data_IF_219882767464
#
_entry.id   IF_219882767464
#
_cell.length_a   1.000
_cell.length_b   1.000
_cell.length_c   1.000
_cell.angle_alpha   90.00
_cell.angle_beta   90.00
_cell.angle_gamma   90.00
#
_symmetry.space_group_name_H-M   'P 1'
#
loop_
_entity.id
_entity.type
_entity.pdbx_description
1 polymer ?
#
# COMPACT_ATOMS: atom_id res chain seq x y z
N UNK A 1 7.71 0.33 6.26
CA UNK A 1 7.65 -1.67 5.89
C UNK A 1 6.94 -1.48 4.95
N UNK A 2 7.14 -2.01 3.62
CA UNK A 2 6.54 -2.75 2.26
C UNK A 2 6.56 -4.08 2.28
N UNK A 3 5.52 -4.12 1.74
CA UNK A 3 5.48 -6.45 1.42
C UNK A 3 4.82 -6.19 0.19
N UNK A 4 5.11 -6.66 -0.90
CA UNK A 4 4.57 -6.70 -2.26
C UNK A 4 4.39 -8.17 -2.47
N UNK A 5 3.26 -8.72 -3.30
CA UNK A 5 2.86 -9.53 -3.68
C UNK A 5 2.56 -9.40 -5.45
N UNK A 6 3.32 -9.96 -6.16
CA UNK A 6 3.31 -9.91 -7.50
C UNK A 6 3.30 -11.13 -8.32
N UNK A 7 2.53 -11.31 -9.34
CA UNK A 7 2.66 -12.18 -10.70
C UNK A 7 2.58 -11.19 -12.10
N UNK A 8 3.78 -11.86 -12.85
CA UNK A 8 3.71 -11.43 -14.46
C UNK A 8 3.57 -12.12 -15.08
N UNK A 9 4.02 -12.24 -16.25
CA UNK A 9 4.18 -13.15 -17.50
C UNK A 9 5.31 -14.09 -17.50
N UNK A 10 6.07 -13.63 -16.73
CA UNK A 10 7.23 -14.71 -16.73
C UNK A 10 7.50 -15.08 -15.08
N UNK A 11 7.17 -14.24 -14.23
CA UNK A 11 7.51 -14.42 -12.95
C UNK A 11 6.68 -14.11 -11.67
N UNK A 12 6.79 -14.68 -10.83
CA UNK A 12 6.19 -14.55 -9.71
C UNK A 12 6.99 -14.40 -8.27
N UNK A 13 6.44 -13.89 -7.52
CA UNK A 13 7.39 -13.73 -6.32
C UNK A 13 6.49 -12.70 -4.78
N UNK A 14 7.07 -12.66 -3.84
CA UNK A 14 7.24 -11.37 -2.67
C UNK A 14 8.44 -11.15 -2.03
N UNK A 15 8.28 -9.82 -1.87
CA UNK A 15 9.49 -8.56 -1.68
C UNK A 15 9.16 -8.24 -0.15
N UNK A 16 9.64 -8.03 0.39
CA UNK A 16 9.71 -7.61 1.79
C UNK A 16 10.96 -6.57 2.13
N UNK A 17 10.06 -5.40 2.52
CA UNK A 17 11.38 -4.49 3.04
C UNK A 17 10.62 -3.59 4.47
N UNK A 18 11.45 -3.57 5.33
CA UNK A 18 11.00 -2.83 6.52
C UNK A 18 12.54 -2.15 7.02
N UNK A 19 12.73 -0.54 6.37
CA UNK A 19 13.68 0.24 7.61
C UNK A 19 12.79 0.94 8.45
N UNK A 20 13.89 1.42 9.78
CA UNK A 20 13.28 2.15 10.61
C UNK A 20 14.64 3.11 10.76
N UNK A 21 13.83 4.75 10.79
CA UNK A 21 15.17 5.38 11.33
C UNK A 21 16.40 5.21 10.30
N UNK A 22 17.45 5.08 10.65
CA UNK A 22 19.06 4.99 10.40
C UNK A 22 19.27 3.58 10.28
N UNK A 23 18.22 2.81 10.99
CA UNK A 23 18.56 1.12 10.98
C UNK A 23 18.98 0.44 9.75
N UNK A 24 19.48 -0.62 9.85
CA UNK A 24 19.97 -1.61 8.34
C UNK A 24 18.27 -1.24 8.28
N UNK A 25 17.83 -1.93 6.88
CA UNK A 25 16.44 -2.02 6.71
C UNK A 25 16.48 -4.24 6.94
N UNK A 26 15.53 -4.20 7.23
CA UNK A 26 15.62 -5.88 6.94
C UNK A 26 14.58 -6.09 5.66
N UNK A 27 15.14 -6.91 5.01
CA UNK A 27 14.88 -7.44 3.46
C UNK A 27 14.42 -8.98 3.44
N UNK A 28 13.91 -9.40 2.76
CA UNK A 28 13.54 -10.63 2.27
C UNK A 28 12.68 -10.99 0.93
N UNK A 29 12.62 -11.51 0.75
CA UNK A 29 11.58 -12.33 -0.10
C UNK A 29 12.29 -13.09 -1.40
N UNK A 30 11.37 -13.56 -2.72
CA UNK A 30 11.76 -14.52 -3.18
C UNK A 30 10.81 -14.18 -4.63
N UNK A 31 11.34 -14.35 -5.61
CA UNK A 31 10.72 -14.55 -7.22
C UNK A 31 11.26 -15.85 -7.63
N UNK A 32 10.33 -16.35 -8.36
CA UNK A 32 10.09 -17.56 -9.48
C UNK A 32 9.79 -17.22 -10.86
N UNK A 33 10.92 -18.32 -11.30
CA UNK A 33 10.81 -17.58 -12.55
C UNK A 33 10.02 -18.77 -13.40
N UNK A 34 8.74 -18.54 -14.01
CA UNK A 34 7.94 -19.24 -14.56
C UNK A 34 7.78 -20.42 -15.19
N UNK A 35 8.66 -20.26 -15.95
CA UNK A 35 9.24 -21.23 -17.32
C UNK A 35 10.12 -22.43 -16.86
N UNK A 36 11.13 -21.51 -16.01
CA UNK A 36 12.60 -22.78 -15.35
C UNK A 36 12.32 -23.17 -13.94
N UNK A 37 11.11 -22.73 -13.40
CA UNK A 37 10.82 -22.96 -12.16
C UNK A 37 12.51 -22.13 -11.04
N UNK A 38 13.21 -21.49 -11.77
CA UNK A 38 14.43 -20.98 -11.13
C UNK A 38 13.93 -20.02 -9.62
N UNK A 39 14.59 -20.40 -8.44
CA UNK A 39 14.25 -19.30 -7.40
C UNK A 39 15.18 -18.35 -7.43
N UNK A 40 14.93 -17.18 -7.01
CA UNK A 40 15.81 -16.26 -6.60
C UNK A 40 15.95 -15.75 -5.27
N UNK A 41 16.46 -15.69 -4.35
CA UNK A 41 16.37 -15.12 -3.28
C UNK A 41 17.22 -13.63 -3.01
N UNK A 42 16.28 -13.14 -2.84
CA UNK A 42 16.59 -11.11 -2.44
C UNK A 42 17.57 -11.24 -0.97
N UNK A 43 19.02 -10.42 -1.45
CA UNK A 43 19.89 -10.09 -0.71
C UNK A 43 19.39 -8.50 -0.13
N UNK A 44 18.94 -8.29 -0.83
CA UNK A 44 18.93 -6.53 -0.76
C UNK A 44 17.75 -5.71 -1.36
N UNK A 45 16.87 -4.94 -0.98
CA UNK A 45 15.66 -4.23 -1.50
C UNK A 45 15.82 -2.78 -0.97
N UNK A 46 15.40 -2.37 -1.62
CA UNK A 46 15.38 -0.66 -2.04
C UNK A 46 14.00 -0.29 -2.42
N UNK A 47 13.67 0.71 -1.36
CA UNK A 47 12.20 1.23 -2.25
C UNK A 47 12.30 2.63 -2.11
N UNK A 48 11.86 2.83 -3.25
CA UNK A 48 11.11 4.04 -3.73
C UNK A 48 9.94 4.89 -3.62
N UNK A 49 9.34 5.95 -3.27
CA UNK A 49 7.62 6.07 -3.16
C UNK A 49 7.37 7.53 -3.52
N UNK A 50 6.54 7.50 -4.44
CA UNK A 50 5.60 8.68 -4.80
C UNK A 50 4.41 8.82 -3.78
N UNK A 51 3.95 9.60 -3.36
CA UNK A 51 3.11 9.91 -2.27
C UNK A 51 1.81 10.61 -3.01
N UNK A 52 0.53 10.25 -2.94
CA UNK A 52 -0.64 11.39 -2.86
C UNK A 52 -0.31 12.71 -1.97
N UNK A 53 -0.19 13.61 -2.26
CA UNK A 53 -0.07 15.19 -1.36
C UNK A 53 -1.21 14.88 -0.01
N UNK A 54 0.06 15.29 1.00
CA UNK A 54 -0.82 15.55 2.27
C UNK A 54 -1.62 13.82 2.90
N UNK A 55 -1.07 12.88 2.09
CA UNK A 55 -1.61 11.49 2.35
C UNK A 55 0.08 10.53 3.00
N UNK A 56 -0.07 9.12 3.34
CA UNK A 56 0.75 8.44 3.46
C UNK A 56 0.31 7.22 2.63
N UNK A 57 -0.10 7.66 1.34
CA UNK A 57 -0.50 6.57 0.34
C UNK A 57 0.32 7.05 -1.20
N UNK A 58 0.74 5.54 -1.00
CA UNK A 58 1.59 5.48 -2.43
C UNK A 58 0.76 5.64 -4.24
N UNK A 59 0.99 6.79 -4.88
CA UNK A 59 0.37 6.80 -6.15
C UNK A 59 1.55 5.88 -7.02
N UNK A 60 2.70 5.41 -6.70
CA UNK A 60 3.42 4.57 -7.89
C UNK A 60 4.91 4.40 -6.37
N UNK A 61 5.60 3.62 -7.39
CA UNK A 61 6.74 2.90 -6.33
C UNK A 61 7.58 2.17 -7.49
N UNK A 62 8.76 2.67 -7.02
CA UNK A 62 9.86 1.56 -7.56
C UNK A 62 10.58 0.56 -6.15
N UNK A 63 10.39 -0.61 -6.22
CA UNK A 63 11.07 -1.77 -5.84
C UNK A 63 12.22 -2.07 -6.34
N UNK A 64 13.51 -1.76 -5.70
CA UNK A 64 15.02 -2.59 -6.75
C UNK A 64 15.16 -3.86 -6.01
N UNK A 65 15.64 -5.14 -6.36
CA UNK A 65 15.96 -6.15 -5.48
C UNK A 65 16.87 -6.84 -6.25
N UNK A 66 18.38 -7.15 -5.16
CA UNK A 66 19.64 -7.77 -5.36
C UNK A 66 19.25 -9.04 -4.97
N UNK A 67 19.59 -10.34 -5.92
CA UNK A 67 19.86 -11.69 -5.78
C UNK A 67 21.20 -11.76 -5.91
N UNK A 68 21.67 -13.30 -4.94
CA UNK A 68 22.89 -13.86 -4.47
C UNK A 68 23.79 -13.53 -5.97
N UNK A 69 23.27 -14.19 -6.93
CA UNK A 69 24.27 -13.79 -7.90
C UNK A 69 24.65 -12.51 -8.83
N UNK A 70 24.55 -11.71 -7.94
CA UNK A 70 24.49 -10.09 -8.54
C UNK A 70 23.06 -9.45 -9.65
N UNK A 71 22.28 -10.34 -9.81
CA UNK A 71 21.37 -10.74 -10.74
C UNK A 71 20.28 -9.18 -9.73
N UNK A 72 19.90 -8.62 -11.03
CA UNK A 72 18.87 -7.32 -10.28
C UNK A 72 17.65 -7.35 -11.07
N UNK A 73 16.94 -7.38 -10.40
CA UNK A 73 15.38 -6.91 -10.18
C UNK A 73 14.68 -5.52 -10.26
N UNK A 74 13.97 -4.79 -10.97
CA UNK A 74 13.91 -3.67 -11.14
C UNK A 74 11.78 -3.69 -11.41
N UNK A 75 11.43 -3.39 -9.84
CA UNK A 75 9.87 -3.30 -10.23
C UNK A 75 9.75 -1.76 -10.04
N UNK A 76 8.81 -2.00 -11.26
CA UNK A 76 8.00 -0.22 -11.32
C UNK A 76 6.54 -0.48 -11.63
N UNK A 77 6.06 0.25 -10.33
CA UNK A 77 4.54 -0.05 -9.68
C UNK A 77 3.64 1.04 -9.86
N UNK A 78 2.56 0.89 -10.15
CA UNK A 78 1.46 1.79 -9.89
C UNK A 78 0.46 1.36 -9.37
N UNK A 79 -0.15 2.09 -8.88
CA UNK A 79 -1.57 1.65 -8.29
C UNK A 79 -2.67 2.18 -9.30
N UNK A 80 -3.32 0.77 -8.97
CA UNK A 80 -4.25 0.71 -9.86
C UNK A 80 -5.66 1.20 -9.20
N UNK A 81 -5.85 1.78 -8.09
CA UNK A 81 -6.85 2.57 -7.50
C UNK A 81 -6.79 2.64 -6.12
N UNK A 82 -7.66 2.89 -5.12
CA UNK A 82 -7.94 3.28 -3.62
C UNK A 82 -7.08 2.28 -2.91
N UNK A 83 -5.98 2.19 -1.82
CA UNK A 83 -6.29 1.43 -0.93
C UNK A 83 -7.34 0.66 -0.24
N UNK A 84 -7.54 -0.36 0.00
CA UNK A 84 -8.61 -1.50 0.27
C UNK A 84 -9.22 -1.01 1.68
N UNK A 85 -10.08 -0.57 1.87
CA UNK A 85 -11.03 -0.12 3.23
C UNK A 85 -11.36 -1.49 4.15
N UNK A 86 -10.11 -2.02 4.60
CA UNK A 86 -10.67 -3.76 5.76
C UNK A 86 -11.69 -3.31 6.38
N UNK A 87 -12.21 -2.54 7.01
CA UNK A 87 -13.19 -2.00 7.82
C UNK A 87 -14.36 -2.38 6.57
N UNK A 88 -14.25 -2.47 5.32
CA UNK A 88 -15.68 -2.97 4.63
C UNK A 88 -14.96 -4.38 4.07
N UNK A 89 -14.72 -5.15 4.36
CA UNK A 89 -14.37 -6.29 4.69
C UNK A 89 -14.31 -7.00 5.90
N UNK A 90 -15.30 -6.00 7.18
CA UNK A 90 -15.41 -6.45 8.09
C UNK A 90 -14.13 -6.51 9.37
N UNK A 91 -13.21 -6.59 8.66
CA UNK A 91 -11.75 -6.57 9.69
C UNK A 91 -11.61 -5.46 10.62
N UNK A 92 -11.78 -4.46 10.26
CA UNK A 92 -11.06 -3.07 10.95
C UNK A 92 -12.18 -2.23 11.70
N UNK A 93 -12.97 -3.06 12.47
CA UNK A 93 -14.78 -2.72 13.09
C UNK A 93 -15.62 -3.23 12.70
N UNK A 94 -15.37 -4.05 11.67
CA UNK A 94 -16.68 -4.68 11.16
C UNK A 94 -17.59 -3.66 9.70
N UNK A 95 -19.04 -4.17 9.95
CA UNK A 95 -19.92 -3.20 9.63
C UNK A 95 -20.06 -1.66 9.78
N UNK A 96 -21.31 -1.15 9.51
CA UNK A 96 -21.62 0.36 10.25
C UNK A 96 -21.82 0.19 11.48
N UNK A 97 -22.34 -0.98 12.19
CA UNK A 97 -23.01 -1.48 13.23
C UNK A 97 -21.32 -1.11 14.31
N UNK A 98 -20.15 -0.81 13.96
CA UNK A 98 -18.93 -1.43 14.43
C UNK A 98 -18.51 -2.21 15.77
N UNK A 99 -19.44 -3.90 15.47
CA UNK A 99 -19.16 -5.23 15.92
C UNK A 99 -17.84 -5.23 15.74
N UNK A 100 -17.20 -5.62 15.00
CA UNK A 100 -15.92 -6.25 14.24
C UNK A 100 -16.19 -7.52 13.42
N UNK A 101 -15.22 -8.08 13.10
CA UNK A 101 -15.01 -9.10 12.44
C UNK A 101 -15.33 -10.60 13.19
N UNK A 102 -16.40 -11.26 12.52
CA UNK A 102 -16.69 -12.66 13.17
C UNK A 102 -18.30 -12.57 14.18
N UNK A 103 -18.82 -11.06 14.12
CA UNK A 103 -19.92 -10.88 14.85
C UNK A 103 -21.16 -11.50 13.95
N UNK A 104 -21.91 -12.68 14.69
CA UNK A 104 -22.80 -13.22 14.66
C UNK A 104 -24.11 -12.05 13.83
N UNK A 105 -24.36 -12.02 12.70
CA UNK A 105 -25.59 -11.11 12.70
C UNK A 105 -26.98 -11.47 12.04
N UNK A 106 -27.10 -12.83 11.70
CA UNK A 106 -28.63 -14.05 11.71
C UNK A 106 -27.88 -14.61 10.37
N UNK A 107 -29.30 -15.30 10.03
CA UNK A 107 -28.95 -16.66 9.30
C UNK A 107 -29.12 -16.11 8.18
N UNK A 108 -30.01 -15.19 7.68
CA UNK A 108 -30.27 -13.76 6.51
C UNK A 108 -29.67 -12.88 6.20
N UNK A 109 -28.88 -12.51 7.00
CA UNK A 109 -28.25 -10.89 6.97
C UNK A 109 -27.22 -10.97 5.56
N UNK A 110 -27.54 -9.21 4.94
CA UNK A 110 -26.50 -9.32 3.89
C UNK A 110 -25.86 -7.76 3.98
N UNK A 111 -24.63 -7.84 4.02
CA UNK A 111 -24.04 -6.66 4.29
C UNK A 111 -24.52 -5.93 2.59
N UNK A 112 -25.23 -4.28 3.16
CA UNK A 112 -25.01 -3.46 2.14
C UNK A 112 -24.40 -2.28 2.33
N UNK A 113 -23.65 -2.08 3.48
CA UNK A 113 -23.04 -0.80 3.72
C UNK A 113 -21.92 0.00 2.28
N UNK A 114 -22.33 1.15 1.75
CA UNK A 114 -21.70 1.89 0.82
C UNK A 114 -21.29 2.89 1.16
N UNK A 115 -19.74 2.99 1.27
CA UNK A 115 -19.01 3.84 1.77
C UNK A 115 -18.02 4.64 0.57
N UNK A 116 -17.65 6.07 0.75
CA UNK A 116 -17.00 6.59 0.16
C UNK A 116 -15.89 6.60 -0.16
N UNK A 117 -15.11 5.98 -0.71
CA UNK A 117 -13.52 5.29 -0.75
C UNK A 117 -12.79 7.03 -1.90
N UNK A 118 -13.46 7.45 -2.48
CA UNK A 118 -13.15 8.58 -3.78
C UNK A 118 -11.26 9.18 -3.63
N UNK A 119 -11.39 9.78 -1.72
CA UNK A 119 -10.39 10.45 -1.37
C UNK A 119 -9.17 9.09 -1.02
N UNK A 120 -7.85 9.29 -1.65
CA UNK A 120 -7.33 8.27 -1.30
C UNK A 120 -6.52 7.63 -0.02
N UNK A 121 -6.75 8.61 1.30
CA UNK A 121 -6.56 8.14 2.51
C UNK A 121 -8.03 8.16 3.58
N UNK A 122 -9.32 8.39 3.10
CA UNK A 122 -10.49 8.74 3.96
C UNK A 122 -11.16 8.17 3.51
N UNK A 123 -11.97 7.54 4.42
CA UNK A 123 -13.39 6.96 4.01
C UNK A 123 -14.43 7.99 4.97
N UNK A 124 -15.59 8.28 3.83
CA UNK A 124 -16.61 9.01 4.26
C UNK A 124 -18.00 8.18 4.85
N UNK A 125 -18.48 8.03 5.65
CA UNK A 125 -19.52 6.91 6.02
C UNK A 125 -20.79 7.45 5.76
N UNK A 126 -21.97 6.73 5.81
CA UNK A 126 -23.42 6.76 5.14
C UNK A 126 -24.13 7.96 6.27
N UNK A 127 -23.87 8.41 7.08
CA UNK A 127 -23.93 9.59 8.23
C UNK A 127 -23.01 10.75 8.27
N UNK A 128 -22.21 10.83 7.03
CA UNK A 128 -21.10 11.54 6.39
C UNK A 128 -19.66 11.87 7.54
N UNK A 129 -19.56 11.54 8.47
CA UNK A 129 -18.31 11.12 9.17
C UNK A 129 -17.16 10.42 8.40
N UNK A 130 -15.93 11.24 8.52
CA UNK A 130 -14.89 10.62 8.13
C UNK A 130 -13.86 10.06 8.96
N UNK A 131 -12.94 9.07 8.33
CA UNK A 131 -12.28 8.29 9.40
C UNK A 131 -11.21 8.31 8.28
N UNK A 132 -10.01 8.16 8.82
CA UNK A 132 -8.39 7.91 8.17
C UNK A 132 -7.85 6.76 8.37
N UNK A 133 -8.30 6.58 7.18
CA UNK A 133 -7.75 4.34 7.50
C UNK A 133 -6.01 4.55 7.11
N UNK A 134 -6.11 3.58 8.09
CA UNK A 134 -4.55 3.24 8.46
C UNK A 134 -3.81 1.70 7.77
N UNK A 135 -5.13 1.22 6.94
CA UNK A 135 -4.50 0.10 6.40
C UNK A 135 -4.16 0.13 4.73
N UNK A 136 -2.87 -0.39 4.65
CA UNK A 136 -2.44 -0.18 3.45
C UNK A 136 -2.52 -0.48 2.06
N UNK A 137 -2.93 -1.90 1.91
CA UNK A 137 -3.11 -2.84 1.10
C UNK A 137 -3.63 -2.20 -0.55
N UNK A 138 -2.97 -2.20 -1.60
CA UNK A 138 -3.27 -1.43 -2.95
C UNK A 138 -2.47 -1.94 -3.95
N UNK A 139 -3.98 -2.82 -4.87
CA UNK A 139 -3.84 -3.29 -6.52
C UNK A 139 -2.74 -2.61 -7.29
N UNK A 140 -1.87 -3.05 -7.64
CA UNK A 140 -1.02 -2.48 -8.80
C UNK A 140 -0.05 -3.08 -9.85
N UNK A 141 -0.23 -2.42 -10.84
CA UNK A 141 0.17 -2.66 -12.01
C UNK A 141 1.57 -3.05 -11.88
N UNK A 142 2.69 -4.01 -12.66
CA UNK A 142 3.61 -4.22 -12.42
C UNK A 142 4.39 -4.25 -13.69
N UNK A 143 5.47 -3.48 -13.54
CA UNK A 143 6.25 -3.66 -14.86
C UNK A 143 7.69 -3.99 -14.43
N UNK A 144 8.03 -5.38 -14.56
CA UNK A 144 9.14 -5.92 -13.78
C UNK A 144 10.06 -5.90 -15.37
N UNK A 145 11.65 -5.78 -14.91
CA UNK A 145 12.95 -5.40 -15.32
C UNK A 145 13.80 -6.61 -14.74
N UNK A 146 14.27 -7.66 -15.36
CA UNK A 146 14.64 -8.69 -14.39
C UNK A 146 16.39 -8.81 -15.62
N UNK A 147 17.51 -8.03 -15.58
CA UNK A 147 18.21 -8.44 -16.09
C UNK A 147 18.08 -7.47 -17.85
N UNK A 148 17.33 -6.35 -17.88
CA UNK A 148 16.94 -6.41 -19.19
C UNK A 148 16.02 -6.95 -20.21
N UNK A 149 15.34 -7.85 -19.55
CA UNK A 149 14.39 -8.66 -20.03
C UNK A 149 12.92 -8.12 -18.78
N UNK A 150 12.21 -7.64 -19.44
CA UNK A 150 10.72 -6.69 -19.37
C UNK A 150 9.78 -8.03 -19.29
N UNK A 151 8.76 -7.57 -18.03
CA UNK A 151 7.97 -8.54 -17.89
C UNK A 151 6.24 -7.58 -17.15
N UNK A 152 5.26 -7.57 -17.40
CA UNK A 152 4.24 -7.13 -17.20
C UNK A 152 3.05 -8.33 -16.29
N UNK A 153 2.73 -7.08 -15.72
CA UNK A 153 1.63 -8.17 -14.27
C UNK A 153 0.81 -6.93 -13.20
N UNK A 154 0.35 -7.94 -12.48
CA UNK A 154 -0.36 -7.11 -11.61
C UNK A 154 0.12 -7.97 -9.97
N UNK A 155 -0.03 -6.69 -8.89
CA UNK A 155 0.50 -7.13 -7.98
C UNK A 155 -0.56 -6.89 -6.62
N UNK A 156 -0.11 -7.05 -5.19
CA UNK A 156 -1.28 -6.44 -4.12
C UNK A 156 0.52 -5.31 -3.46
N UNK A 157 0.36 -4.42 -2.94
CA UNK A 157 1.59 -4.05 -2.21
C UNK A 157 0.63 -3.24 -0.64
N UNK A 158 1.45 -4.04 0.10
CA UNK A 158 1.31 -3.19 1.32
C UNK A 158 2.06 -2.14 1.93
N UNK A 159 1.74 -0.75 2.17
CA UNK A 159 2.81 0.02 2.13
C UNK A 159 2.33 0.88 3.57
N UNK A 160 3.45 0.63 4.53
CA UNK A 160 3.18 1.46 6.02
C UNK A 160 4.20 2.54 6.02
N UNK A 161 4.17 3.61 6.44
CA UNK A 161 4.90 4.48 6.66
C UNK A 161 4.25 5.31 8.05
N UNK A 162 5.48 5.24 8.90
CA UNK A 162 5.09 5.43 10.03
C UNK A 162 5.91 6.72 10.59
N UNK A 163 5.42 7.25 11.85
CA UNK A 163 6.51 8.50 11.92
C UNK A 163 5.90 10.27 11.46
N UNK A 164 7.04 11.09 12.03
CA UNK A 164 6.32 12.47 10.94
C UNK A 164 6.54 12.41 9.30
N UNK A 165 5.71 12.50 8.72
CA UNK A 165 6.27 12.62 7.25
C UNK A 165 6.94 14.05 7.15
N UNK A 166 8.03 13.85 6.27
CA UNK A 166 9.12 15.28 6.10
C UNK A 166 8.22 16.56 5.59
N UNK A 167 8.79 17.76 5.93
CA UNK A 167 8.29 18.82 6.23
C UNK A 167 7.30 19.44 4.65
N UNK A 168 8.13 19.12 3.41
CA UNK A 168 7.41 19.06 1.95
C UNK A 168 6.39 18.18 1.61
N UNK A 169 6.07 17.29 2.18
CA UNK A 169 4.69 16.26 2.13
C UNK A 169 4.17 16.45 3.70
N UNK A 170 4.08 17.38 4.50
CA UNK A 170 3.14 17.94 5.51
C UNK A 170 1.98 19.06 4.76
N UNK A 171 0.79 18.56 4.87
CA UNK A 171 -0.40 19.60 4.60
C UNK A 171 -0.27 21.29 5.31
N UNK A 172 0.06 21.84 5.00
CA UNK A 172 0.01 23.21 5.89
C UNK A 172 -1.45 23.62 6.00
N UNK A 173 -1.58 23.43 7.26
CA UNK A 173 -3.14 23.82 7.28
C UNK A 173 -3.69 25.48 7.13
N UNK A 174 -3.52 25.39 6.06
CA UNK A 174 -4.08 27.29 5.48
C UNK A 174 -5.91 26.98 5.45
N UNK A 175 -6.17 27.40 6.69
CA UNK A 175 -7.48 27.38 6.81
C UNK A 175 -8.67 28.33 7.65
N UNK A 176 -7.80 28.50 8.61
CA UNK A 176 -7.66 29.34 10.42
C UNK A 176 -7.57 30.85 9.83
N UNK A 177 -9.17 31.29 9.23
CA UNK A 177 -9.08 33.06 9.03
C UNK A 177 -9.15 33.49 10.83
N UNK A 178 -7.94 34.10 10.57
CA UNK A 178 -8.03 34.90 11.58
C UNK A 178 -8.87 36.44 11.99
N UNK A 179 -9.80 35.85 12.39
CA UNK A 179 -10.79 37.02 12.97
C UNK A 179 -10.37 38.44 13.22
N UNK A 180 -9.75 39.39 13.13
CA UNK A 180 -9.57 40.30 13.72
C UNK A 180 -10.26 40.60 14.60
N UNK A 181 -10.05 41.00 15.94
CA UNK A 181 -10.94 41.75 17.04
C UNK A 181 -9.65 42.56 17.05
N UNK A 182 -10.63 44.32 16.46
CA UNK A 182 -9.68 45.45 16.86
C UNK A 182 -10.54 45.72 18.13
N UNK A 183 -9.75 46.35 19.09
CA UNK A 183 -10.30 47.58 19.99
C UNK A 183 -9.27 47.72 20.89
#
# INVERSE_FOLDING_TARGET
MSFLFFSTDTMSGHLLFSGRGDDPPYTTGTVTMRHTETVHHAQSISLAVELHEGTRRFRSATVTAVFSEGRVLKLALDAQGAAIAMQGLGYSGGWQDGKGLGAWRGEHVIETDVWDVSHPSRIVYPDGTQKEHWHRIQPVSVRADFSGAVSHGTGSMTLTIAGRLPEHLQLTAAGAIQARSGS
#
